data_IF_698801335872
#
_entry.id   IF_698801335872
#
_cell.length_a   1.000
_cell.length_b   1.000
_cell.length_c   1.000
_cell.angle_alpha   90.00
_cell.angle_beta   90.00
_cell.angle_gamma   90.00
#
_symmetry.space_group_name_H-M   'P 1'
#
loop_
_entity.id
_entity.type
_entity.pdbx_description
1 polymer ?
#
# COMPACT_ATOMS: atom_id res chain seq x y z
N UNK A 1 15.62 -7.72 -19.99
CA UNK A 1 14.65 -7.04 -18.81
C UNK A 1 13.35 -7.98 -18.88
N UNK A 2 13.20 -8.44 -17.72
CA UNK A 2 11.87 -8.72 -17.43
C UNK A 2 11.48 -8.02 -16.06
N UNK A 3 10.74 -7.16 -16.53
CA UNK A 3 9.95 -6.22 -15.65
C UNK A 3 8.78 -6.84 -14.61
N UNK A 4 8.24 -7.65 -14.62
CA UNK A 4 7.49 -8.72 -13.68
C UNK A 4 7.66 -10.48 -14.35
N UNK A 5 7.72 -11.17 -13.10
CA UNK A 5 7.25 -12.57 -13.48
C UNK A 5 5.41 -12.79 -13.29
N UNK A 6 5.20 -13.44 -14.22
CA UNK A 6 3.71 -14.32 -14.13
C UNK A 6 3.28 -15.28 -13.18
N UNK A 7 2.64 -15.11 -12.64
CA UNK A 7 2.23 -15.60 -11.30
C UNK A 7 0.78 -16.27 -11.18
N UNK A 8 0.74 -17.40 -11.30
CA UNK A 8 -0.62 -18.17 -10.95
C UNK A 8 -1.98 -17.43 -10.70
N UNK A 9 -1.37 -17.03 -9.14
CA UNK A 9 -2.33 -15.57 -8.77
C UNK A 9 -1.52 -14.34 -8.92
N UNK A 10 -2.35 -13.89 -10.03
CA UNK A 10 -1.69 -12.38 -10.15
C UNK A 10 -1.77 -11.49 -9.60
N UNK A 11 -2.89 -11.62 -8.03
CA UNK A 11 -3.09 -10.73 -7.08
C UNK A 11 -2.29 -10.60 -5.97
N UNK A 12 -1.56 -12.16 -5.40
CA UNK A 12 -0.37 -12.30 -4.97
C UNK A 12 0.80 -12.14 -5.49
N UNK A 13 0.97 -11.83 -6.90
CA UNK A 13 2.09 -11.78 -7.94
C UNK A 13 2.39 -10.48 -7.65
N UNK A 14 1.41 -9.31 -8.17
CA UNK A 14 1.11 -7.57 -8.00
C UNK A 14 2.03 -7.51 -6.98
N UNK A 15 1.66 -8.31 -5.57
CA UNK A 15 1.99 -7.71 -3.91
C UNK A 15 3.53 -8.45 -3.77
N UNK A 16 3.98 -9.37 -4.29
CA UNK A 16 5.43 -9.90 -4.87
C UNK A 16 6.08 -8.62 -5.37
N UNK A 17 5.57 -8.26 -6.44
CA UNK A 17 6.57 -7.14 -7.08
C UNK A 17 6.66 -5.91 -6.56
N UNK A 18 5.51 -5.29 -5.75
CA UNK A 18 5.41 -4.55 -4.52
C UNK A 18 6.75 -4.30 -3.81
N UNK A 19 6.81 -5.35 -3.04
CA UNK A 19 7.70 -5.97 -2.26
C UNK A 19 8.99 -5.86 -2.75
N UNK A 20 9.06 -5.83 -3.89
CA UNK A 20 10.42 -5.52 -4.99
C UNK A 20 10.46 -4.18 -5.30
N UNK A 21 9.68 -3.21 -5.08
CA UNK A 21 9.84 -2.06 -5.65
C UNK A 21 11.43 -1.24 -6.03
N UNK A 22 11.97 -1.72 -4.90
CA UNK A 22 13.53 -0.90 -4.60
C UNK A 22 14.09 -1.09 -5.23
N UNK A 23 13.75 -2.61 -6.30
CA UNK A 23 14.90 -3.30 -7.39
C UNK A 23 15.24 -2.49 -8.24
N UNK A 24 13.89 -1.53 -8.55
CA UNK A 24 13.76 -1.08 -9.73
C UNK A 24 14.00 0.61 -9.73
N UNK A 25 14.10 0.74 -8.99
CA UNK A 25 14.72 2.60 -9.02
C UNK A 25 15.74 2.59 -7.78
N UNK A 26 17.11 3.73 -7.58
CA UNK A 26 17.64 4.45 -7.13
C UNK A 26 17.22 5.13 -5.86
N UNK A 27 15.47 5.70 -6.15
CA UNK A 27 14.84 6.81 -5.20
C UNK A 27 14.89 6.49 -3.99
N UNK A 28 14.99 7.57 -3.30
CA UNK A 28 15.36 7.32 -1.85
C UNK A 28 13.91 7.06 -1.27
N UNK A 29 12.46 7.43 -1.79
CA UNK A 29 11.55 7.47 -1.30
C UNK A 29 10.39 6.57 -2.48
N UNK A 30 9.89 5.71 -2.80
CA UNK A 30 8.80 5.21 -3.62
C UNK A 30 7.78 5.00 -3.17
N UNK A 31 6.81 5.75 -4.07
CA UNK A 31 5.34 6.29 -4.15
C UNK A 31 4.70 5.31 -5.04
N UNK A 32 3.84 4.47 -4.71
CA UNK A 32 2.78 3.37 -4.93
C UNK A 32 1.67 3.68 -5.85
N UNK A 33 1.44 3.98 -6.80
CA UNK A 33 -0.04 4.02 -7.66
C UNK A 33 -1.06 2.82 -7.95
N UNK A 34 -1.44 2.35 -7.41
CA UNK A 34 -2.30 1.15 -8.08
C UNK A 34 -2.70 1.56 -9.04
N UNK A 35 -3.02 0.39 -10.15
CA UNK A 35 -3.84 0.79 -11.42
C UNK A 35 -5.20 1.27 -11.45
N UNK A 36 -5.79 1.17 -10.16
CA UNK A 36 -7.07 1.34 -9.99
C UNK A 36 -7.17 2.67 -8.92
N UNK A 37 -6.01 3.32 -8.94
CA UNK A 37 -5.59 4.89 -8.43
C UNK A 37 -5.62 6.06 -9.87
N UNK A 38 -6.46 7.00 -8.69
CA UNK A 38 -6.21 8.47 -10.08
C UNK A 38 -5.87 10.37 -9.12
N UNK A 39 -4.55 10.55 -9.38
CA UNK A 39 -4.36 11.66 -8.82
C UNK A 39 -5.27 12.59 -9.99
N UNK A 40 -6.34 13.40 -9.39
CA UNK A 40 -7.01 14.40 -10.52
C UNK A 40 -7.19 15.58 -9.59
N UNK A 41 -5.99 15.70 -9.38
CA UNK A 41 -5.68 17.39 -8.85
C UNK A 41 -3.96 17.31 -8.84
N UNK A 42 -3.65 18.96 -8.95
CA UNK A 42 -1.93 18.77 -8.87
C UNK A 42 -1.75 18.41 -7.57
N UNK A 43 -0.62 17.70 -7.15
CA UNK A 43 -0.28 17.45 -6.09
C UNK A 43 1.28 17.18 -6.16
N UNK A 44 1.64 17.90 -4.86
CA UNK A 44 3.25 17.95 -4.64
C UNK A 44 3.72 16.73 -3.38
N UNK A 45 5.10 16.17 -4.08
CA UNK A 45 5.35 15.31 -3.23
C UNK A 45 5.53 15.90 -1.65
N UNK A 46 5.81 17.36 -0.78
CA UNK A 46 5.70 17.72 0.17
C UNK A 46 4.42 17.61 0.68
N UNK A 47 3.27 17.29 0.17
CA UNK A 47 2.02 16.97 0.60
C UNK A 47 2.01 15.38 1.24
N UNK A 48 3.08 14.23 0.64
CA UNK A 48 3.27 13.26 1.42
C UNK A 48 4.33 13.36 2.49
N UNK A 49 4.77 14.59 2.80
CA UNK A 49 5.15 14.50 3.96
C UNK A 49 5.11 15.39 5.48
N UNK A 50 5.08 15.54 6.31
CA UNK A 50 5.19 15.96 7.44
C UNK A 50 6.78 16.77 8.07
N UNK A 51 7.11 17.94 7.77
CA UNK A 51 8.91 18.15 7.65
C UNK A 51 9.48 17.33 6.94
N UNK A 52 10.38 16.62 7.77
CA UNK A 52 11.37 15.37 7.16
C UNK A 52 10.95 14.06 7.40
N UNK A 53 9.32 13.83 8.18
CA UNK A 53 8.54 12.58 8.12
C UNK A 53 8.06 12.28 7.05
N UNK A 54 7.73 11.24 6.60
CA UNK A 54 6.55 10.84 5.54
C UNK A 54 5.18 10.19 6.38
N UNK A 55 4.29 10.92 5.70
CA UNK A 55 3.05 10.84 6.45
C UNK A 55 2.42 8.95 6.13
N UNK A 56 2.04 8.61 7.12
CA UNK A 56 1.49 6.89 6.85
C UNK A 56 -0.02 7.21 7.45
N UNK A 57 -1.06 7.49 6.93
CA UNK A 57 -2.62 7.23 7.12
C UNK A 57 -2.57 6.02 8.16
N UNK A 58 -3.12 6.06 9.08
CA UNK A 58 -3.65 4.46 9.86
C UNK A 58 -4.90 4.34 10.63
N UNK A 59 -5.04 3.45 10.49
CA UNK A 59 -6.46 3.43 11.58
C UNK A 59 -6.46 2.26 12.44
N UNK A 60 -6.59 2.16 13.90
CA UNK A 60 -7.07 1.24 14.93
C UNK A 60 -7.89 0.06 14.98
N UNK A 61 -7.05 -0.63 14.95
CA UNK A 61 -7.51 -1.97 14.75
C UNK A 61 -8.91 -2.28 15.33
N UNK A 62 -8.78 -1.59 16.57
CA UNK A 62 -9.98 -1.65 17.46
C UNK A 62 -11.67 -0.52 16.62
N UNK A 63 -11.28 0.23 15.98
CA UNK A 63 -12.13 0.44 15.04
C UNK A 63 -12.50 0.13 13.74
N UNK A 64 -11.84 -0.87 13.30
CA UNK A 64 -12.17 -1.32 11.86
C UNK A 64 -13.77 -1.82 11.89
N UNK A 65 -14.63 -2.34 12.71
CA UNK A 65 -16.00 -2.82 13.01
C UNK A 65 -15.71 -4.74 12.86
N UNK A 66 -16.18 -5.04 12.43
CA UNK A 66 -16.07 -6.96 12.09
C UNK A 66 -15.12 -7.00 11.02
N UNK A 67 -15.41 -6.67 9.95
CA UNK A 67 -14.50 -6.63 8.41
C UNK A 67 -13.04 -5.95 8.82
N UNK A 68 -12.07 -7.21 8.81
CA UNK A 68 -10.81 -6.75 9.65
C UNK A 68 -9.46 -7.89 8.44
N UNK A 69 -10.07 -7.71 7.01
CA UNK A 69 -9.53 -8.38 5.98
C UNK A 69 -8.14 -8.83 6.22
N UNK A 70 -7.34 -7.51 6.58
CA UNK A 70 -6.03 -7.57 6.48
C UNK A 70 -5.54 -7.43 8.12
N UNK A 71 -5.84 -7.76 8.96
CA UNK A 71 -5.07 -7.39 10.47
C UNK A 71 -4.73 -8.96 10.79
N UNK A 72 -5.46 -10.55 10.45
CA UNK A 72 -4.91 -11.74 10.57
C UNK A 72 -3.86 -12.20 9.96
N UNK A 73 -3.85 -11.53 8.19
CA UNK A 73 -2.54 -12.16 7.08
C UNK A 73 -1.80 -11.22 7.80
N UNK A 74 -1.50 -9.56 8.58
CA UNK A 74 -0.51 -9.51 8.36
C UNK A 74 0.07 -9.90 10.23
N UNK A 75 -0.48 -9.61 11.38
CA UNK A 75 -0.48 -10.21 12.78
C UNK A 75 0.79 -11.31 12.35
N UNK A 76 -0.24 -12.51 11.15
CA UNK A 76 0.50 -13.92 10.97
C UNK A 76 1.90 -13.64 10.18
N UNK A 77 1.70 -12.61 9.31
CA UNK A 77 3.51 -12.45 8.43
C UNK A 77 4.60 -11.69 9.39
N UNK A 78 3.78 -10.87 10.28
CA UNK A 78 4.44 -10.27 11.96
C UNK A 78 5.03 -10.97 12.48
N UNK A 79 4.49 -12.13 13.31
CA UNK A 79 4.26 -12.87 14.22
C UNK A 79 4.51 -12.30 15.33
N UNK A 80 3.34 -11.25 15.58
CA UNK A 80 2.95 -10.49 16.61
C UNK A 80 1.81 -9.69 16.18
N UNK A 81 1.22 -9.16 17.34
CA UNK A 81 -0.09 -8.60 17.42
C UNK A 81 -0.36 -7.36 16.51
N UNK A 82 -1.01 -6.66 15.42
CA UNK A 82 -0.51 -5.43 15.24
C UNK A 82 -2.09 -4.35 16.07
N UNK A 83 -1.56 -3.17 15.93
CA UNK A 83 -2.57 -1.85 16.70
C UNK A 83 -3.18 -1.09 15.49
N UNK A 84 -2.84 -1.27 14.62
CA UNK A 84 -3.56 -0.61 13.34
C UNK A 84 -3.42 -1.33 12.03
N UNK A 85 -4.66 -0.56 11.39
CA UNK A 85 -4.62 -1.29 9.90
C UNK A 85 -4.26 1.02 8.78
N UNK A 86 -2.95 0.02 7.76
CA UNK A 86 -2.32 0.84 7.45
C UNK A 86 -2.58 1.40 6.15
N UNK A 87 -3.48 0.40 5.23
CA UNK A 87 -4.17 0.24 4.00
C UNK A 87 -5.05 1.53 3.95
N UNK A 88 -4.89 3.09 4.41
CA UNK A 88 -6.23 3.62 4.99
C UNK A 88 -6.09 4.43 3.80
N UNK A 89 -4.99 5.44 2.94
CA UNK A 89 -5.33 6.48 2.85
C UNK A 89 -4.15 6.55 1.63
N UNK A 90 -4.10 6.16 0.46
CA UNK A 90 -3.41 6.31 -1.15
C UNK A 90 -2.82 7.71 -1.19
N UNK A 91 -1.49 8.08 -1.77
CA UNK A 91 -0.53 6.86 -2.57
C UNK A 91 0.19 6.84 -1.39
N UNK A 92 0.63 5.22 -0.91
CA UNK A 92 1.73 4.78 -0.26
C UNK A 92 2.77 5.15 -0.30
N UNK A 93 3.42 5.42 0.73
CA UNK A 93 4.79 5.88 0.15
C UNK A 93 5.71 5.32 1.53
N UNK A 94 6.66 4.75 0.82
CA UNK A 94 7.87 4.30 1.63
C UNK A 94 8.95 4.19 1.49
N UNK A 95 10.17 4.53 2.74
CA UNK A 95 11.50 4.62 1.96
C UNK A 95 12.43 3.15 1.64
N UNK A 96 13.24 3.55 0.73
CA UNK A 96 14.05 2.61 0.05
C UNK A 96 14.37 1.08 0.59
N UNK A 97 14.56 1.85 2.18
CA UNK A 97 15.39 0.72 3.66
C UNK A 97 14.62 -0.36 3.58
N UNK A 98 13.32 0.47 3.90
CA UNK A 98 12.40 -0.39 4.75
C UNK A 98 11.71 -1.89 3.69
N UNK A 99 12.11 -2.19 2.12
CA UNK A 99 11.54 -2.87 1.91
C UNK A 99 12.75 -4.30 2.10
N UNK A 100 14.13 -4.01 1.89
CA UNK A 100 14.99 -5.40 2.06
C UNK A 100 15.11 -5.49 3.93
N UNK A 101 14.20 -4.43 4.39
CA UNK A 101 13.46 -4.96 5.98
C UNK A 101 12.76 -6.08 6.15
N UNK A 102 11.65 -5.49 5.36
CA UNK A 102 10.44 -6.82 5.41
C UNK A 102 11.27 -7.81 4.63
N UNK A 103 11.66 -7.96 3.72
CA UNK A 103 12.34 -9.10 3.03
C UNK A 103 13.15 -10.09 4.14
N UNK A 104 14.29 -9.35 4.86
CA UNK A 104 15.03 -9.64 6.02
C UNK A 104 13.91 -10.27 7.00
N UNK A 105 13.11 -9.40 7.43
CA UNK A 105 11.97 -9.97 8.52
C UNK A 105 11.43 -11.28 7.95
N UNK A 106 11.25 -11.56 6.73
CA UNK A 106 10.16 -12.60 6.21
C UNK A 106 11.23 -14.13 6.75
N UNK A 107 12.62 -13.59 5.77
CA UNK A 107 13.53 -14.38 6.26
C UNK A 107 13.45 -15.63 7.56
N UNK A 108 13.91 -14.20 8.30
CA UNK A 108 14.03 -14.37 10.18
C UNK A 108 12.97 -15.67 10.49
N UNK A 109 11.65 -15.19 10.36
CA UNK A 109 10.51 -15.66 11.06
C UNK A 109 9.81 -16.37 10.46
N UNK A 110 9.94 -16.89 9.15
CA UNK A 110 9.37 -17.99 7.93
C UNK A 110 10.27 -18.86 7.30
N UNK A 111 11.69 -18.65 7.57
CA UNK A 111 12.89 -19.76 7.02
C UNK A 111 12.49 -19.80 5.82
N UNK A 112 11.71 -18.50 4.80
CA UNK A 112 11.59 -18.54 3.38
C UNK A 112 12.02 -17.12 2.83
N UNK A 113 11.84 -17.24 1.42
CA UNK A 113 12.28 -16.06 0.77
C UNK A 113 10.79 -15.62 0.72
N UNK A 114 10.52 -13.63 0.40
CA UNK A 114 9.27 -13.57 0.60
C UNK A 114 8.33 -13.30 -0.74
N UNK A 115 8.74 -13.86 -1.80
CA UNK A 115 7.86 -14.38 -3.10
C UNK A 115 7.45 -15.63 -2.49
N UNK A 116 8.71 -16.51 -1.98
CA UNK A 116 7.61 -18.28 -1.16
C UNK A 116 6.12 -18.07 -0.06
N UNK A 117 6.99 -16.82 0.75
CA UNK A 117 5.95 -17.04 1.21
C UNK A 117 4.90 -16.43 0.99
N UNK A 118 4.85 -15.02 0.23
CA UNK A 118 3.29 -14.54 -0.50
C UNK A 118 2.36 -15.22 -1.05
N UNK A 119 3.57 -16.53 -2.31
CA UNK A 119 2.50 -17.00 -3.23
C UNK A 119 2.26 -18.27 -2.39
N UNK A 120 2.35 -18.49 -1.24
CA UNK A 120 2.01 -19.54 -0.83
C UNK A 120 0.71 -19.85 -0.29
N UNK A 121 0.53 -18.28 0.37
CA UNK A 121 -0.68 -17.85 0.64
C UNK A 121 -2.11 -18.32 -0.17
N UNK A 122 -3.40 -18.37 1.02
CA UNK A 122 -4.59 -18.50 0.02
C UNK A 122 -4.93 -17.48 -0.91
N UNK A 123 -6.12 -17.20 -1.08
CA UNK A 123 -6.12 -16.16 -2.25
C UNK A 123 -6.48 -14.78 -1.29
N UNK A 124 -6.26 -13.33 -1.39
CA UNK A 124 -6.28 -12.18 -0.08
C UNK A 124 -5.75 -13.06 1.27
N UNK A 125 -4.79 -13.82 1.00
CA UNK A 125 -3.95 -14.27 2.64
C UNK A 125 -2.37 -13.07 2.79
N UNK A 126 -2.64 -12.04 2.16
CA UNK A 126 -1.42 -11.49 2.39
C UNK A 126 -2.13 -9.43 1.65
N UNK A 127 -1.29 -8.63 2.79
CA UNK A 127 -1.30 -7.17 1.68
C UNK A 127 0.34 -6.90 2.20
N UNK A 128 0.81 -6.70 1.40
CA UNK A 128 1.73 -5.73 1.52
C UNK A 128 2.02 -4.59 1.76
N UNK A 129 0.89 -3.69 1.55
CA UNK A 129 1.11 -2.52 2.27
C UNK A 129 0.43 -2.01 3.76
N UNK A 130 -0.36 -3.14 3.97
CA UNK A 130 -0.66 -3.14 5.59
C UNK A 130 0.88 -3.98 6.37
N UNK A 131 1.83 -5.02 5.53
CA UNK A 131 2.85 -5.25 6.18
C UNK A 131 3.83 -4.20 6.58
N UNK A 132 4.13 -3.58 5.13
CA UNK A 132 4.61 -2.19 4.81
C UNK A 132 4.61 -1.61 5.95
N UNK A 133 3.35 -0.94 5.89
CA UNK A 133 2.55 0.00 7.05
C UNK A 133 3.34 -0.48 8.58
N UNK A 134 2.84 -1.70 8.50
CA UNK A 134 3.36 -2.18 10.00
C UNK A 134 4.76 -2.30 10.53
N UNK A 135 5.79 -2.57 9.46
CA UNK A 135 7.27 -2.51 9.37
C UNK A 135 7.98 -0.91 9.41
N UNK A 136 7.11 -0.37 8.94
CA UNK A 136 7.48 1.18 8.71
C UNK A 136 7.34 1.37 10.34
N UNK A 137 5.82 1.13 11.02
CA UNK A 137 5.83 1.32 12.64
C UNK A 137 6.83 0.31 13.63
N UNK A 138 7.00 -0.61 12.89
CA UNK A 138 7.71 -1.24 14.08
C UNK A 138 9.72 -1.18 13.40
N UNK A 139 10.46 -0.83 12.64
CA UNK A 139 11.41 -0.62 12.57
C UNK A 139 12.05 0.98 12.24
N UNK A 140 11.25 1.70 11.74
CA UNK A 140 11.52 3.28 11.10
C UNK A 140 10.22 4.23 11.97
N UNK A 141 10.22 3.79 13.32
CA UNK A 141 9.18 5.00 13.51
C UNK A 141 9.30 6.22 13.27
N UNK A 142 10.98 6.64 13.78
CA UNK A 142 11.28 8.02 13.13
C UNK A 142 11.19 8.64 11.67
N UNK A 143 11.15 7.52 11.16
CA UNK A 143 10.73 8.36 9.83
C UNK A 143 9.56 8.54 9.39
N UNK A 144 8.63 8.51 10.02
CA UNK A 144 7.20 8.55 9.73
C UNK A 144 6.23 9.22 10.66
N UNK A 145 5.68 10.37 10.11
CA UNK A 145 4.51 10.65 10.96
C UNK A 145 3.40 9.83 10.64
N UNK A 146 2.53 8.86 12.11
CA UNK A 146 1.82 8.11 11.66
C UNK A 146 0.51 9.17 12.21
N UNK A 147 -0.65 9.23 10.93
CA UNK A 147 -1.77 10.09 11.07
C UNK A 147 -3.00 9.42 11.22
N UNK A 148 -3.70 9.64 12.45
CA UNK A 148 -5.03 8.81 12.63
C UNK A 148 -6.06 8.98 11.57
N UNK A 149 -6.44 8.33 10.65
CA UNK A 149 -7.53 8.54 9.90
C UNK A 149 -8.80 9.59 10.07
N UNK A 150 -8.66 9.56 11.66
CA UNK A 150 -10.28 9.88 12.44
C UNK A 150 -9.62 11.35 12.42
N UNK A 151 -8.62 11.83 12.66
CA UNK A 151 -8.21 12.44 12.89
C UNK A 151 -8.44 14.38 12.33
N UNK A 152 -8.83 15.15 13.42
CA UNK A 152 -9.46 16.23 12.29
C UNK A 152 -7.95 16.97 11.43
N UNK A 153 -7.32 16.56 11.81
CA UNK A 153 -5.82 17.15 10.98
C UNK A 153 -5.67 16.34 10.06
N UNK A 154 -6.26 15.50 9.76
CA UNK A 154 -5.69 14.71 8.71
C UNK A 154 -5.53 15.08 7.62
N UNK A 155 -4.36 14.40 6.12
CA UNK A 155 -3.94 15.45 5.12
C UNK A 155 -5.37 14.89 4.08
N UNK A 156 -5.59 16.28 3.51
CA UNK A 156 -6.67 15.55 2.50
C UNK A 156 -6.20 14.07 1.49
N UNK A 157 -7.07 13.40 1.24
CA UNK A 157 -6.72 12.46 0.32
C UNK A 157 -6.36 13.59 -1.07
N UNK A 158 -5.15 12.01 -1.71
CA UNK A 158 -4.16 13.02 -2.86
C UNK A 158 -4.73 12.44 -4.12
N UNK A 159 -5.25 10.98 -3.74
CA UNK A 159 -5.55 10.38 -5.32
C UNK A 159 -7.04 9.79 -5.22
N UNK A 160 -8.10 9.57 -5.77
CA UNK A 160 -9.26 8.76 -6.06
C UNK A 160 -8.53 7.30 -5.90
N UNK A 161 -9.24 6.50 -5.13
CA UNK A 161 -9.11 4.50 -5.13
C UNK A 161 -9.93 4.23 -5.64
N UNK A 162 -10.21 3.22 -6.51
CA UNK A 162 -11.42 2.24 -7.07
C UNK A 162 -11.23 0.69 -6.54
N UNK A 163 -12.32 -0.17 -6.81
CA UNK A 163 -12.46 -1.22 -6.87
C UNK A 163 -12.00 -1.73 -8.73
N UNK A 164 -11.07 -2.39 -8.61
CA UNK A 164 -10.72 -3.18 -9.56
C UNK A 164 -11.58 -4.25 -10.40
N UNK A 165 -12.30 -4.90 -9.35
CA UNK A 165 -13.04 -5.79 -9.38
C UNK A 165 -14.83 -5.00 -9.28
N UNK A 166 -15.28 -4.16 -9.03
CA UNK A 166 -16.55 -3.92 -8.72
C UNK A 166 -17.07 -3.38 -10.39
N UNK A 167 -16.10 -3.26 -11.77
CA UNK A 167 -16.89 -3.26 -13.04
C UNK A 167 -17.03 -1.70 -12.98
N UNK A 168 -17.64 -1.19 -14.18
CA UNK A 168 -17.64 0.00 -14.65
C UNK A 168 -19.06 0.52 -15.13
N UNK A 169 -19.98 0.67 -13.70
CA UNK A 169 -21.24 1.24 -14.06
C UNK A 169 -21.24 2.76 -14.77
N UNK A 170 -22.64 3.18 -14.85
CA UNK A 170 -22.71 3.94 -15.95
C UNK A 170 -22.53 5.35 -15.01
N UNK A 171 -22.66 5.12 -13.73
CA UNK A 171 -22.20 6.81 -12.66
C UNK A 171 -20.72 6.80 -12.24
N UNK A 172 -19.95 5.22 -12.47
CA UNK A 172 -18.68 5.54 -12.49
C UNK A 172 -17.90 5.97 -14.21
N UNK A 173 -18.55 5.36 -14.82
CA UNK A 173 -18.30 6.56 -16.36
C UNK A 173 -18.27 7.37 -16.20
N UNK A 174 -19.69 8.23 -16.01
CA UNK A 174 -19.66 9.40 -15.93
C UNK A 174 -18.31 10.20 -15.20
N UNK A 175 -18.41 9.81 -13.77
CA UNK A 175 -17.29 10.17 -12.98
C UNK A 175 -15.83 9.90 -13.75
N UNK A 176 -15.58 9.15 -14.43
CA UNK A 176 -14.47 8.90 -14.85
C UNK A 176 -14.23 10.36 -16.00
N UNK A 177 -15.44 10.37 -17.03
CA UNK A 177 -15.36 11.06 -18.27
C UNK A 177 -14.81 12.51 -17.34
N UNK A 178 -15.86 12.95 -16.53
CA UNK A 178 -15.66 14.19 -15.95
C UNK A 178 -14.29 14.31 -15.46
N UNK A 179 -13.49 13.65 -14.67
CA UNK A 179 -12.42 13.99 -14.36
C UNK A 179 -11.28 13.90 -15.30
N UNK A 180 -11.29 13.19 -16.35
CA UNK A 180 -10.25 12.86 -17.22
C UNK A 180 -11.22 14.04 -18.78
N UNK A 181 -11.70 14.57 -18.47
CA UNK A 181 -11.96 15.48 -19.78
C UNK A 181 -12.58 14.93 -20.93
N UNK A 182 -13.10 14.17 -20.96
CA UNK A 182 -13.95 12.88 -22.33
C UNK A 182 -12.93 12.41 -22.46
N UNK A 183 -13.01 11.29 -23.77
CA UNK A 183 -12.03 11.24 -24.86
C UNK A 183 -12.09 12.19 -25.78
N UNK A 184 -10.88 12.80 -25.83
CA UNK A 184 -10.27 14.10 -27.13
C UNK A 184 -10.42 13.16 -28.24
N UNK A 185 -11.27 13.81 -29.06
CA UNK A 185 -11.79 13.03 -30.32
C UNK A 185 -10.29 13.88 -31.17
N UNK A 186 -9.56 12.16 -31.46
CA UNK A 186 -8.61 12.17 -32.57
C UNK A 186 -8.60 12.17 -33.39
#
# INVERSE_FOLDING_TARGET
>A
MEVCRDYPDDYLGQQVTKLHADDYTDARLICHLDADMMIDRPCDPGLLMAGHRIRLVCLPVSALGRHRPWTGPTEHFLGRPVEHDYMRVPPFVYPRELYPAVRAHCRAMHGMSVEAYVTSRPPRGFSEFNVLGAGAHLWLPDRFAFVDERSPDRPPALCRWYWSRGGLDDALRRELAAVTGGPREV
#
